data_IF_672144147149
#
_entry.id   IF_672144147149
#
_cell.length_a   1.000
_cell.length_b   1.000
_cell.length_c   1.000
_cell.angle_alpha   90.00
_cell.angle_beta   90.00
_cell.angle_gamma   90.00
#
_symmetry.space_group_name_H-M   'P 1'
#
loop_
_entity.id
_entity.type
_entity.pdbx_description
1 polymer ?
#
# COMPACT_ATOMS: atom_id res chain seq x y z
N UNK A 1 -40.95 17.09 -11.97
CA UNK A 1 -40.33 15.67 -12.84
C UNK A 1 -38.89 16.58 -13.25
N UNK A 2 -38.25 17.40 -12.91
CA UNK A 2 -37.65 18.39 -13.59
C UNK A 2 -36.41 18.71 -13.05
N UNK A 3 -36.18 18.87 -11.87
CA UNK A 3 -34.90 19.21 -10.93
C UNK A 3 -34.09 18.23 -11.03
N UNK A 4 -34.02 16.90 -10.75
CA UNK A 4 -33.02 15.62 -10.42
C UNK A 4 -32.50 15.25 -11.73
N UNK A 5 -33.20 15.29 -12.82
CA UNK A 5 -32.39 15.52 -14.51
C UNK A 5 -31.56 15.93 -14.49
N UNK A 6 -31.42 17.44 -14.09
CA UNK A 6 -30.68 18.61 -14.64
C UNK A 6 -29.35 18.18 -13.63
N UNK A 7 -29.33 17.85 -12.27
CA UNK A 7 -27.87 17.88 -11.57
C UNK A 7 -27.50 16.46 -12.26
N UNK A 8 -28.11 15.77 -12.86
CA UNK A 8 -27.68 14.30 -13.57
C UNK A 8 -26.50 14.67 -14.65
N UNK A 9 -27.54 15.25 -14.92
CA UNK A 9 -26.58 15.79 -16.76
C UNK A 9 -25.62 16.63 -16.49
N UNK A 10 -25.64 17.61 -15.69
CA UNK A 10 -24.44 18.78 -14.99
C UNK A 10 -23.20 18.09 -14.85
N UNK A 11 -23.61 16.83 -13.68
CA UNK A 11 -22.43 15.80 -13.23
C UNK A 11 -21.62 14.97 -14.20
N UNK A 12 -22.86 14.50 -15.60
CA UNK A 12 -22.38 13.78 -16.38
C UNK A 12 -21.48 14.60 -17.62
N UNK A 13 -22.07 16.07 -17.74
CA UNK A 13 -21.63 16.62 -18.49
C UNK A 13 -19.53 17.16 -18.23
N UNK A 14 -19.88 17.47 -17.11
CA UNK A 14 -18.76 17.60 -16.11
C UNK A 14 -17.51 16.63 -16.25
N UNK A 15 -18.17 15.11 -15.99
CA UNK A 15 -17.38 14.24 -15.68
C UNK A 15 -17.05 13.64 -17.28
N UNK A 16 -17.82 13.78 -18.09
CA UNK A 16 -17.45 14.00 -19.69
C UNK A 16 -16.13 14.86 -20.01
N UNK A 17 -15.96 16.19 -19.56
CA UNK A 17 -15.31 17.32 -19.93
C UNK A 17 -13.98 16.66 -19.25
N UNK A 18 -13.93 15.72 -18.20
CA UNK A 18 -12.93 15.83 -16.96
C UNK A 18 -11.85 14.73 -17.62
N UNK A 19 -12.74 13.78 -18.51
CA UNK A 19 -12.07 12.23 -19.08
C UNK A 19 -11.04 12.44 -20.13
N UNK A 20 -11.18 13.41 -21.01
CA UNK A 20 -10.22 13.63 -22.37
C UNK A 20 -9.33 14.14 -22.01
N UNK A 21 -8.49 13.75 -20.69
CA UNK A 21 -7.27 14.26 -20.84
C UNK A 21 -6.30 13.67 -19.58
N UNK A 22 -6.27 12.26 -19.58
CA UNK A 22 -5.31 11.83 -18.41
C UNK A 22 -3.97 12.53 -17.94
N UNK A 23 -3.67 13.61 -18.80
CA UNK A 23 -3.01 14.33 -18.32
C UNK A 23 -2.96 15.42 -17.16
N UNK A 24 -4.44 15.61 -17.52
CA UNK A 24 -4.86 16.56 -16.24
C UNK A 24 -5.67 16.24 -15.07
N UNK A 25 -5.47 15.00 -14.89
CA UNK A 25 -6.25 14.63 -13.97
C UNK A 25 -4.67 14.01 -13.21
N UNK A 26 -3.74 13.83 -13.64
CA UNK A 26 -2.30 13.88 -12.66
C UNK A 26 -1.85 14.52 -12.10
N UNK A 27 -1.76 14.20 -10.39
CA UNK A 27 -1.63 15.05 -9.45
C UNK A 27 -3.47 15.38 -8.79
N UNK A 28 -3.90 14.70 -9.04
CA UNK A 28 -5.59 14.62 -8.56
C UNK A 28 -5.92 13.70 -7.73
N UNK A 29 -6.71 14.37 -7.17
CA UNK A 29 -8.13 13.33 -6.31
C UNK A 29 -9.29 13.03 -7.43
N UNK A 30 -10.12 11.97 -7.69
CA UNK A 30 -11.04 12.07 -8.43
C UNK A 30 -12.07 11.86 -7.68
N UNK A 31 -13.22 12.44 -7.54
CA UNK A 31 -14.74 12.29 -6.78
C UNK A 31 -15.30 11.25 -7.58
N UNK A 32 -15.30 9.97 -6.85
CA UNK A 32 -16.30 9.12 -8.00
C UNK A 32 -16.38 8.25 -7.77
N UNK A 33 -17.45 6.68 -8.37
CA UNK A 33 -16.87 5.21 -8.20
C UNK A 33 -15.56 5.29 -8.69
N UNK A 34 -14.74 4.20 -8.58
CA UNK A 34 -13.21 3.90 -9.10
C UNK A 34 -13.82 2.79 -10.23
N UNK A 35 -14.77 1.78 -10.08
CA UNK A 35 -14.78 1.32 -11.48
C UNK A 35 -15.14 1.92 -12.65
N UNK A 36 -16.19 2.24 -12.44
CA UNK A 36 -16.77 3.60 -13.22
C UNK A 36 -15.51 4.73 -14.09
N UNK A 37 -14.94 5.07 -12.99
CA UNK A 37 -13.44 5.67 -13.74
C UNK A 37 -12.61 5.18 -14.13
N UNK A 38 -12.15 4.06 -13.58
CA UNK A 38 -11.08 3.07 -14.24
C UNK A 38 -11.80 2.44 -15.97
N UNK A 39 -12.59 2.40 -16.15
CA UNK A 39 -13.37 2.00 -17.40
C UNK A 39 -13.04 3.29 -18.30
N UNK A 40 -13.12 4.56 -18.13
CA UNK A 40 -12.57 5.76 -18.80
C UNK A 40 -11.02 5.92 -19.18
N UNK A 41 -10.62 5.62 -18.10
CA UNK A 41 -8.43 5.86 -17.87
C UNK A 41 -8.17 4.82 -19.80
N UNK A 42 -7.04 5.15 -20.09
CA UNK A 42 -7.00 4.62 -21.42
C UNK A 42 -6.09 3.44 -20.76
N UNK A 43 -6.17 2.67 -21.66
CA UNK A 43 -4.84 1.08 -21.20
C UNK A 43 -3.21 1.42 -21.41
N UNK A 44 -2.67 0.49 -20.28
CA UNK A 44 -1.54 1.25 -19.98
C UNK A 44 -0.74 2.15 -19.77
N UNK A 45 -0.98 2.84 -18.93
CA UNK A 45 -0.93 4.03 -18.19
C UNK A 45 0.07 4.34 -16.81
N UNK A 46 -0.27 3.43 -16.32
CA UNK A 46 0.16 3.14 -15.05
C UNK A 46 1.14 2.04 -14.63
N UNK A 47 2.15 2.63 -13.90
CA UNK A 47 3.49 1.71 -13.58
C UNK A 47 3.42 0.99 -12.21
N UNK A 48 2.61 1.65 -11.39
CA UNK A 48 2.12 0.93 -10.37
C UNK A 48 0.32 1.28 -9.89
N UNK A 49 -0.16 0.33 -9.27
CA UNK A 49 -1.44 0.14 -8.71
C UNK A 49 -1.45 0.00 -7.06
N UNK A 50 -1.66 0.27 -6.47
CA UNK A 50 -1.82 0.41 -5.11
C UNK A 50 -3.76 0.13 -4.81
N UNK A 51 -4.34 -0.79 -4.56
CA UNK A 51 -5.73 -0.72 -4.14
C UNK A 51 -5.79 -1.64 -2.87
N UNK A 52 -6.56 -0.37 -1.89
CA UNK A 52 -6.92 -0.90 -0.70
C UNK A 52 -7.75 -0.76 -0.40
N UNK A 53 -9.41 -1.58 -1.11
CA UNK A 53 -10.59 -0.94 -1.20
C UNK A 53 -11.50 -2.06 -0.18
N UNK A 54 -12.27 -2.45 -0.57
CA UNK A 54 -13.27 -2.96 0.29
C UNK A 54 -13.17 -4.04 1.22
N UNK A 55 -13.48 -4.72 1.72
CA UNK A 55 -13.29 -6.19 2.40
C UNK A 55 -14.36 -6.49 3.35
N UNK A 56 -15.57 -5.87 2.73
CA UNK A 56 -16.71 -6.32 2.96
C UNK A 56 -16.85 -7.11 4.57
N UNK A 57 -16.27 -6.33 5.66
CA UNK A 57 -15.93 -6.70 7.08
C UNK A 57 -16.91 -5.42 7.88
N UNK A 58 -17.03 -4.09 7.50
CA UNK A 58 -17.73 -2.99 7.81
C UNK A 58 -19.50 -2.32 7.42
N UNK A 59 -19.92 -1.79 8.59
CA UNK A 59 -21.24 -1.93 8.35
C UNK A 59 -21.36 -0.97 7.43
N UNK A 60 -20.39 0.01 7.05
CA UNK A 60 -19.84 0.97 5.95
C UNK A 60 -20.57 1.19 4.47
N UNK A 61 -21.73 1.69 3.92
CA UNK A 61 -21.88 1.67 3.06
C UNK A 61 -21.01 1.17 1.63
N UNK A 62 -19.78 2.13 1.95
CA UNK A 62 -18.65 2.14 0.66
C UNK A 62 -18.41 0.41 0.79
N UNK A 63 -18.30 -0.51 1.85
CA UNK A 63 -17.86 -1.79 2.15
C UNK A 63 -18.56 -3.01 2.50
N UNK A 64 -19.98 -2.38 1.63
CA UNK A 64 -20.46 -3.00 1.66
C UNK A 64 -21.17 -3.89 0.35
N UNK A 65 -20.27 -5.16 -0.16
CA UNK A 65 -19.82 -5.72 -1.21
C UNK A 65 -20.64 -7.11 -0.92
N UNK A 66 -21.45 -7.30 -1.90
CA UNK A 66 -22.05 -8.76 -1.40
C UNK A 66 -21.27 -10.32 -1.69
N UNK A 67 -20.67 -10.08 -3.05
CA UNK A 67 -19.30 -10.59 -3.72
C UNK A 67 -17.97 -10.42 -3.91
N UNK A 68 -17.11 -10.42 -2.58
CA UNK A 68 -16.21 -9.19 -2.21
C UNK A 68 -15.11 -10.19 -3.36
N UNK A 69 -15.14 -11.61 -3.38
CA UNK A 69 -13.91 -12.38 -4.48
C UNK A 69 -14.35 -11.91 -5.71
N UNK A 70 -15.49 -11.74 -6.42
CA UNK A 70 -15.88 -11.14 -7.84
C UNK A 70 -15.51 -10.17 -7.74
N UNK A 71 -16.28 -8.93 -7.30
CA UNK A 71 -15.49 -7.88 -6.95
C UNK A 71 -13.89 -7.67 -7.24
N UNK A 72 -13.60 -8.46 -6.21
CA UNK A 72 -11.76 -8.50 -6.30
C UNK A 72 -11.53 -8.68 -8.03
N UNK A 73 -11.78 -9.78 -8.42
CA UNK A 73 -11.74 -10.37 -9.57
C UNK A 73 -11.41 -9.07 -10.77
N UNK A 74 -12.82 -8.42 -10.80
CA UNK A 74 -13.44 -7.60 -11.60
C UNK A 74 -11.95 -6.45 -11.48
N UNK A 75 -11.68 -6.20 -10.19
CA UNK A 75 -10.79 -5.07 -10.20
C UNK A 75 -9.51 -5.73 -10.97
N UNK A 76 -8.42 -7.05 -10.39
CA UNK A 76 -7.45 -7.07 -11.16
C UNK A 76 -7.70 -7.58 -12.75
N UNK A 77 -8.73 -7.94 -13.54
CA UNK A 77 -8.94 -7.22 -14.80
C UNK A 77 -9.13 -6.12 -15.15
N UNK A 78 -9.91 -5.14 -14.53
CA UNK A 78 -9.49 -3.62 -15.16
C UNK A 78 -8.04 -3.23 -14.70
N UNK A 79 -7.69 -3.09 -13.55
CA UNK A 79 -5.78 -3.21 -13.83
C UNK A 79 -4.97 -3.73 -14.77
N UNK A 80 -5.01 -5.09 -15.22
CA UNK A 80 -4.50 -5.55 -16.11
C UNK A 80 -4.75 -4.92 -17.21
N UNK A 81 -5.73 -4.32 -17.60
CA UNK A 81 -5.65 -3.50 -18.66
C UNK A 81 -5.14 -2.34 -18.44
N UNK A 82 -5.03 -1.80 -17.37
CA UNK A 82 -4.77 -0.54 -16.84
C UNK A 82 -2.89 0.10 -16.57
N UNK A 83 -2.67 -1.45 -16.17
CA UNK A 83 -1.61 -1.04 -16.42
C UNK A 83 -0.03 -1.83 -17.46
N UNK A 84 0.86 -0.66 -17.47
CA UNK A 84 1.74 -1.17 -18.18
C UNK A 84 2.28 -2.62 -18.24
N UNK A 85 3.24 -3.08 -19.61
CA UNK A 85 3.79 -4.10 -19.55
C UNK A 85 4.94 -4.04 -18.38
N UNK A 86 4.83 -5.17 -17.52
CA UNK A 86 5.58 -5.14 -16.66
C UNK A 86 5.53 -4.04 -15.01
N UNK A 87 4.13 -3.34 -15.14
CA UNK A 87 3.80 -2.72 -14.05
C UNK A 87 3.40 -3.70 -12.96
N UNK A 88 3.26 -2.81 -11.45
CA UNK A 88 2.80 -3.76 -10.91
C UNK A 88 1.63 -3.35 -10.02
N UNK A 89 0.74 -4.41 -9.36
CA UNK A 89 -0.52 -4.23 -8.17
C UNK A 89 -0.07 -4.50 -6.81
N UNK A 90 -0.34 -3.82 -6.17
CA UNK A 90 -0.71 -4.30 -4.37
C UNK A 90 -2.50 -4.30 -4.41
N UNK A 91 -3.02 -5.32 -4.11
CA UNK A 91 -3.71 -5.78 -3.44
C UNK A 91 -4.24 -6.09 -1.93
N UNK A 92 -4.51 -5.18 -1.46
CA UNK A 92 -4.90 -5.41 0.19
C UNK A 92 -6.30 -6.45 0.22
N UNK A 93 -6.58 -7.22 1.51
CA UNK A 93 -7.73 -7.89 1.60
C UNK A 93 -7.41 -8.63 2.86
N UNK A 94 -8.14 -9.27 3.32
CA UNK A 94 -8.67 -10.28 4.46
C UNK A 94 -7.99 -11.85 3.63
N UNK A 95 -7.54 -12.71 3.99
CA UNK A 95 -7.58 -13.91 3.31
C UNK A 95 -8.91 -14.27 3.03
N UNK A 96 -9.91 -14.43 3.32
CA UNK A 96 -11.18 -14.62 2.61
C UNK A 96 -11.56 -13.90 1.64
N UNK A 97 -10.99 -12.19 1.41
CA UNK A 97 -10.80 -11.36 0.13
C UNK A 97 -10.18 -12.14 -1.04
N UNK A 98 -9.26 -12.46 -0.99
CA UNK A 98 -7.90 -12.63 -1.56
C UNK A 98 -7.35 -13.57 -2.22
N UNK A 99 -7.73 -15.31 -0.85
CA UNK A 99 -6.95 -16.40 -1.36
C UNK A 99 -7.81 -17.33 -2.49
N UNK A 100 -9.11 -17.06 -2.79
CA UNK A 100 -9.77 -17.65 -4.45
C UNK A 100 -10.06 -16.94 -5.16
N UNK A 101 -9.40 -16.05 -5.75
CA UNK A 101 -9.23 -15.75 -6.69
C UNK A 101 -8.88 -16.28 -7.75
N UNK A 102 -9.33 -16.30 -8.83
CA UNK A 102 -8.27 -16.77 -10.14
C UNK A 102 -7.99 -15.63 -10.85
N UNK A 103 -6.52 -15.09 -10.45
CA UNK A 103 -6.17 -14.03 -11.01
C UNK A 103 -5.12 -14.29 -12.54
N UNK A 104 -4.87 -15.64 -12.64
CA UNK A 104 -4.38 -16.19 -13.32
C UNK A 104 -4.41 -15.38 -15.24
N UNK A 105 -5.85 -15.26 -15.35
CA UNK A 105 -6.03 -15.08 -16.64
C UNK A 105 -5.42 -13.36 -16.94
N UNK A 106 -5.42 -12.74 -15.94
CA UNK A 106 -5.03 -11.12 -15.73
C UNK A 106 -3.31 -11.00 -15.25
N UNK A 107 -2.72 -11.36 -14.42
CA UNK A 107 -1.94 -11.00 -13.89
C UNK A 107 -1.17 -12.03 -13.18
N UNK A 108 0.62 -12.16 -12.89
CA UNK A 108 1.10 -12.96 -12.13
C UNK A 108 1.40 -12.63 -10.77
N UNK A 109 1.16 -13.57 -10.22
CA UNK A 109 1.22 -13.48 -8.70
C UNK A 109 2.93 -13.76 -7.98
N UNK A 110 3.57 -12.25 -7.49
CA UNK A 110 4.44 -12.67 -7.24
C UNK A 110 5.07 -13.05 -5.65
N UNK A 111 4.05 -12.58 -5.16
CA UNK A 111 4.30 -12.21 -3.33
C UNK A 111 2.82 -12.51 -2.85
N UNK A 112 2.49 -13.33 -1.60
CA UNK A 112 2.09 -13.02 -0.98
C UNK A 112 2.53 -12.25 0.50
N UNK A 113 2.37 -10.90 0.49
CA UNK A 113 2.53 -10.63 2.15
C UNK A 113 1.92 -10.40 3.17
N UNK A 114 2.58 -11.16 4.34
CA UNK A 114 1.33 -11.17 5.42
C UNK A 114 1.98 -9.79 6.34
N UNK A 115 0.72 -8.63 6.75
CA UNK A 115 1.02 -7.89 7.38
C UNK A 115 0.99 -8.25 9.03
N UNK A 116 1.65 -8.46 9.29
CA UNK A 116 1.21 -8.72 10.59
C UNK A 116 0.62 -7.57 12.09
N UNK A 117 -0.34 -7.70 12.35
CA UNK A 117 -1.16 -6.67 13.23
C UNK A 117 -1.09 -6.97 15.08
N UNK A 118 -0.07 -7.08 15.55
CA UNK A 118 0.29 -7.53 17.03
C UNK A 118 -1.14 -6.98 17.71
N UNK A 119 -1.27 -5.84 17.66
CA UNK A 119 -2.62 -5.17 18.60
C UNK A 119 -4.35 -5.06 18.35
N UNK A 120 -4.24 -5.71 17.31
CA UNK A 120 -5.68 -7.03 16.72
C UNK A 120 -6.17 -7.48 17.98
N UNK A 121 -7.09 -6.75 18.01
CA UNK A 121 -7.92 -7.60 19.46
C UNK A 121 -9.04 -8.35 19.17
N UNK A 122 -9.04 -9.45 19.40
CA UNK A 122 -10.33 -10.26 19.03
C UNK A 122 -10.86 -11.56 19.78
N UNK A 123 -12.10 -11.22 19.78
CA UNK A 123 -12.85 -12.49 20.78
C UNK A 123 -13.15 -13.79 20.59
N UNK A 124 -11.99 -14.36 19.73
CA UNK A 124 -12.79 -15.66 19.30
C UNK A 124 -12.39 -16.47 20.50
N UNK A 125 -13.81 -17.53 20.61
CA UNK A 125 -14.02 -18.41 21.61
C UNK A 125 -13.72 -19.85 21.00
N UNK A 126 -13.76 -19.58 19.53
CA UNK A 126 -13.95 -21.17 18.40
C UNK A 126 -12.75 -21.24 17.74
N UNK A 127 -12.10 -20.05 17.39
CA UNK A 127 -11.15 -20.41 16.48
C UNK A 127 -10.12 -19.28 17.00
N UNK A 128 -8.75 -19.56 16.04
CA UNK A 128 -7.89 -18.30 16.22
C UNK A 128 -8.02 -17.06 15.46
N UNK A 129 -7.81 -15.82 15.62
CA UNK A 129 -7.77 -14.25 16.00
C UNK A 129 -7.05 -14.55 14.61
N UNK A 130 -7.59 -13.82 13.23
CA UNK A 130 -7.50 -12.89 12.43
C UNK A 130 -6.52 -11.62 12.95
N UNK A 131 -4.99 -11.73 12.66
CA UNK A 131 -4.48 -10.37 13.46
C UNK A 131 -3.40 -10.13 12.33
N UNK A 132 -3.92 -10.12 11.03
CA UNK A 132 -3.02 -9.72 10.09
C UNK A 132 -4.24 -8.97 8.29
N UNK A 133 -2.85 -8.63 8.00
CA UNK A 133 -4.09 -8.29 6.78
C UNK A 133 -3.11 -8.74 5.20
N UNK A 134 -3.43 -8.90 4.27
CA UNK A 134 -2.64 -10.09 2.93
C UNK A 134 -2.33 -8.96 2.19
N UNK A 135 -1.33 -8.90 1.51
CA UNK A 135 -0.97 -7.76 0.48
C UNK A 135 -0.67 -8.37 -0.69
N UNK A 136 -1.35 -8.68 -1.59
CA UNK A 136 -1.16 -9.68 -2.64
C UNK A 136 -0.34 -8.81 -3.64
N UNK A 137 0.88 -8.68 -4.23
CA UNK A 137 1.74 -8.47 -4.87
C UNK A 137 2.22 -9.11 -6.21
N UNK A 138 0.96 -8.30 -7.36
CA UNK A 138 1.31 -8.70 -8.85
C UNK A 138 1.64 -8.20 -10.02
N UNK A 139 2.40 -8.62 -11.22
CA UNK A 139 2.70 -8.03 -12.24
C UNK A 139 2.43 -8.16 -13.39
N UNK A 140 1.57 -7.23 -14.20
CA UNK A 140 1.47 -7.97 -15.39
C UNK A 140 2.28 -8.27 -16.28
N UNK A 141 2.71 -9.41 -16.53
CA UNK A 141 4.10 -10.36 -17.19
C UNK A 141 5.28 -9.65 -16.13
N UNK A 142 6.12 -10.09 -16.64
CA UNK A 142 7.69 -10.02 -15.90
C UNK A 142 8.01 -8.62 -15.07
N UNK A 143 7.84 -8.53 -13.62
CA UNK A 143 8.46 -7.47 -13.07
C UNK A 143 9.32 -6.54 -14.16
N UNK A 144 9.18 -5.12 -14.13
CA UNK A 144 10.08 -3.82 -14.72
C UNK A 144 11.26 -3.71 -13.38
N UNK A 145 10.18 -3.65 -12.45
CA UNK A 145 10.70 -2.40 -11.08
C UNK A 145 10.59 -3.62 -10.03
N UNK A 146 11.71 -3.61 -9.12
CA UNK A 146 11.70 -4.12 -8.09
C UNK A 146 13.30 -3.63 -7.18
N UNK A 147 12.91 -2.59 -6.38
CA UNK A 147 13.85 -1.40 -5.93
C UNK A 147 14.17 -1.93 -4.52
N UNK A 148 15.09 -3.55 -4.62
CA UNK A 148 15.22 -4.25 -3.32
C UNK A 148 16.14 -3.35 -2.19
N UNK A 149 17.27 -2.48 -3.04
CA UNK A 149 18.15 -1.73 -1.97
C UNK A 149 17.30 -0.62 -1.39
N UNK A 150 16.52 -0.28 -1.86
CA UNK A 150 15.73 0.64 -1.47
C UNK A 150 14.39 0.17 -0.33
N UNK A 151 14.23 -0.85 0.20
CA UNK A 151 13.50 -0.99 0.64
C UNK A 151 14.51 -2.42 1.91
N UNK A 152 15.26 -2.60 2.10
CA UNK A 152 16.03 -3.25 2.97
C UNK A 152 15.94 -2.90 3.81
N UNK A 153 15.70 -4.32 4.51
CA UNK A 153 15.25 -4.19 6.73
C UNK A 153 16.49 -4.61 6.85
N UNK A 154 16.85 -4.16 8.31
CA UNK A 154 17.73 -5.02 9.34
C UNK A 154 17.78 -6.08 9.31
N UNK A 155 19.27 -7.09 9.67
CA UNK A 155 19.05 -8.23 9.48
C UNK A 155 18.84 -8.71 11.10
N UNK A 156 17.78 -9.13 10.99
CA UNK A 156 16.91 -9.81 12.50
C UNK A 156 18.55 -10.57 13.14
N UNK A 157 19.56 -10.85 14.29
CA UNK A 157 19.58 -11.51 15.34
C UNK A 157 20.80 -12.12 15.08
N UNK A 158 21.91 -12.30 15.87
CA UNK A 158 22.82 -12.90 15.96
C UNK A 158 23.71 -12.45 14.46
N UNK A 159 23.74 -11.31 14.58
CA UNK A 159 24.59 -10.60 13.59
C UNK A 159 26.22 -10.73 13.97
N UNK A 160 26.45 -10.56 15.34
CA UNK A 160 27.74 -11.04 15.70
C UNK A 160 28.41 -12.60 15.44
N UNK A 161 27.39 -13.75 15.52
CA UNK A 161 27.88 -14.95 14.81
C UNK A 161 27.89 -15.21 13.23
N UNK A 162 27.01 -14.37 12.87
CA UNK A 162 26.77 -14.31 11.65
C UNK A 162 28.14 -13.36 10.87
N UNK A 163 28.08 -12.18 10.91
CA UNK A 163 29.47 -11.27 10.92
C UNK A 163 30.93 -12.22 11.29
N UNK A 164 30.99 -13.11 11.79
CA UNK A 164 32.06 -13.83 11.69
C UNK A 164 32.41 -14.73 10.72
N UNK A 165 31.22 -15.19 10.07
CA UNK A 165 30.96 -15.76 8.76
C UNK A 165 31.22 -15.32 7.57
N UNK A 166 31.89 -14.52 7.07
CA UNK A 166 31.87 -14.52 5.57
C UNK A 166 30.86 -14.72 4.75
N UNK A 167 30.42 -15.61 4.85
CA UNK A 167 28.96 -16.88 3.96
C UNK A 167 29.03 -17.90 4.93
N UNK A 168 27.41 -17.61 4.72
CA UNK A 168 26.46 -18.59 5.32
C UNK A 168 25.81 -19.66 4.59
N UNK A 169 25.64 -20.57 4.74
CA UNK A 169 25.40 -21.72 3.92
C UNK A 169 24.48 -21.21 3.66
N UNK A 170 23.87 -21.88 2.40
CA UNK A 170 22.17 -21.44 1.74
C UNK A 170 22.01 -22.42 0.73
N UNK A 171 20.55 -22.92 0.41
CA UNK A 171 20.46 -23.85 -0.40
C UNK A 171 19.87 -22.51 -1.96
N UNK A 172 20.65 -22.72 -3.25
CA UNK A 172 19.65 -21.87 -3.80
C UNK A 172 19.77 -22.84 -5.08
N UNK A 173 18.36 -22.82 -5.72
CA UNK A 173 17.87 -23.76 -7.15
C UNK A 173 18.55 -25.33 -6.19
N UNK A 174 18.45 -25.63 -5.37
CA UNK A 174 18.61 -27.59 -4.89
C UNK A 174 20.14 -27.46 -4.64
N UNK A 175 20.84 -26.31 -4.87
CA UNK A 175 22.52 -26.67 -4.68
C UNK A 175 22.79 -25.59 -2.83
N UNK A 176 23.53 -26.62 -2.81
CA UNK A 176 23.60 -26.02 -1.48
C UNK A 176 25.34 -25.12 -1.87
N UNK A 177 25.12 -24.11 -1.22
CA UNK A 177 26.20 -22.72 -1.71
C UNK A 177 26.12 -21.90 -0.30
N UNK A 178 27.14 -21.39 -0.40
CA UNK A 178 27.49 -20.15 0.42
C UNK A 178 26.72 -18.34 0.30
N UNK A 179 25.91 -17.98 0.79
CA UNK A 179 25.69 -16.34 0.81
C UNK A 179 26.09 -15.65 1.42
N UNK A 180 27.02 -14.70 0.79
CA UNK A 180 27.58 -13.37 1.67
C UNK A 180 26.43 -12.57 2.25
N UNK A 181 26.88 -11.69 3.24
CA UNK A 181 25.61 -11.06 3.71
C UNK A 181 25.79 -9.34 2.74
N UNK A 182 24.55 -8.99 2.90
CA UNK A 182 24.55 -7.42 2.75
C UNK A 182 24.68 -6.84 3.61
N UNK A 183 25.74 -5.50 3.73
CA UNK A 183 25.74 -4.63 4.77
C UNK A 183 24.74 -3.86 5.13
N UNK A 184 24.09 -3.98 3.70
CA UNK A 184 23.07 -2.78 3.59
C UNK A 184 21.59 -3.27 4.21
N UNK A 185 21.76 -4.54 4.84
CA UNK A 185 20.39 -5.42 4.87
C UNK A 185 19.95 -6.00 3.79
N UNK A 186 18.51 -6.93 4.84
CA UNK A 186 18.19 -8.05 4.19
C UNK A 186 16.82 -7.60 3.03
N UNK A 187 16.69 -8.38 2.42
CA UNK A 187 14.69 -8.15 1.66
C UNK A 187 14.21 -8.67 3.39
N UNK A 188 13.01 -7.63 3.50
CA UNK A 188 12.25 -7.68 3.97
C UNK A 188 11.63 -9.14 4.00
N UNK A 189 10.91 -10.13 3.10
CA UNK A 189 10.64 -11.20 3.19
C UNK A 189 9.49 -10.92 2.88
N UNK A 190 7.99 -12.07 3.08
CA UNK A 190 6.72 -11.80 2.81
C UNK A 190 5.86 -11.82 4.28
N UNK A 191 6.64 -11.85 5.24
CA UNK A 191 5.97 -11.32 6.81
C UNK A 191 6.72 -10.35 7.16
N UNK A 192 5.85 -9.32 7.41
CA UNK A 192 5.81 -7.95 8.05
C UNK A 192 5.20 -7.63 8.96
N UNK A 193 6.42 -7.82 10.17
CA UNK A 193 5.80 -7.17 11.49
C UNK A 193 6.77 -6.09 12.16
N UNK A 194 7.51 -5.53 10.98
CA UNK A 194 8.13 -4.21 11.68
C UNK A 194 7.37 -2.95 11.36
N UNK A 195 6.23 -3.12 10.45
CA UNK A 195 5.65 -1.99 10.35
C UNK A 195 4.12 -2.28 11.15
N UNK A 196 4.20 -1.15 11.80
CA UNK A 196 2.84 -0.99 13.19
C UNK A 196 1.40 -0.48 12.65
N UNK A 197 0.66 -0.62 12.98
CA UNK A 197 -0.46 -0.27 12.83
C UNK A 197 -0.63 0.86 13.18
N UNK A 198 -1.57 1.81 12.63
CA UNK A 198 -1.51 3.40 13.75
C UNK A 198 -2.51 2.65 14.22
N UNK A 199 -2.42 3.42 15.66
CA UNK A 199 -2.76 4.03 16.81
C UNK A 199 -3.58 5.38 16.81
N UNK A 200 -4.16 5.39 18.26
CA UNK A 200 -4.66 6.86 18.40
C UNK A 200 -3.56 8.03 18.60
N UNK A 201 -2.37 6.95 19.64
CA UNK A 201 -1.35 8.09 19.28
C UNK A 201 -0.48 8.00 18.11
N UNK A 202 -0.85 7.55 16.77
CA UNK A 202 0.19 8.06 16.09
C UNK A 202 -0.09 9.38 15.50
N UNK A 203 1.46 10.31 15.12
CA UNK A 203 1.14 11.62 14.98
C UNK A 203 1.23 11.54 13.44
N UNK A 204 0.67 10.88 12.35
CA UNK A 204 0.10 10.72 11.06
C UNK A 204 -1.28 10.13 10.94
N UNK A 205 -1.96 9.92 12.26
CA UNK A 205 -3.17 9.59 12.02
C UNK A 205 -3.97 11.40 11.98
N UNK A 206 -4.88 11.74 11.04
CA UNK A 206 -5.40 12.55 10.64
C UNK A 206 -6.91 12.48 11.45
N UNK A 207 -7.76 11.79 12.03
CA UNK A 207 -8.40 11.79 12.76
C UNK A 207 -8.55 10.33 13.38
N UNK A 208 -9.28 10.42 14.51
CA UNK A 208 -9.79 9.25 15.35
C UNK A 208 -10.68 8.02 14.42
N UNK A 209 -11.69 9.04 13.99
CA UNK A 209 -13.09 8.24 12.82
C UNK A 209 -12.14 7.52 12.12
N UNK A 210 -10.80 7.78 11.79
CA UNK A 210 -10.48 7.45 10.93
C UNK A 210 -9.99 6.44 11.17
N UNK A 211 -9.35 6.05 12.38
CA UNK A 211 -8.18 5.03 13.00
C UNK A 211 -9.62 3.47 13.02
N UNK A 212 -8.40 2.51 12.17
CA UNK A 212 -8.63 0.84 12.10
C UNK A 212 -9.79 0.76 10.91
N UNK A 213 -10.52 2.00 10.14
CA UNK A 213 -11.37 1.30 8.85
C UNK A 213 -10.73 1.84 8.19
N UNK A 214 -9.90 2.88 7.92
CA UNK A 214 -9.63 3.42 6.30
C UNK A 214 -7.80 4.09 6.34
N UNK A 215 -7.73 4.85 7.27
CA UNK A 215 -6.14 5.02 7.26
C UNK A 215 -4.82 3.79 7.47
N UNK A 216 -4.11 3.45 6.20
CA UNK A 216 -3.08 2.61 6.21
C UNK A 216 -1.82 3.93 7.22
N UNK A 217 -0.51 2.98 7.57
CA UNK A 217 0.51 3.61 7.67
C UNK A 217 1.68 4.31 6.65
N UNK A 218 1.89 5.47 6.58
CA UNK A 218 2.91 5.94 5.15
C UNK A 218 4.11 5.16 5.21
N UNK A 219 4.75 4.97 6.25
CA UNK A 219 5.67 3.45 5.98
C UNK A 219 5.26 2.38 5.38
N UNK A 220 4.07 1.70 5.43
CA UNK A 220 3.42 0.97 4.55
C UNK A 220 3.38 1.15 2.74
N UNK A 221 3.33 2.20 2.64
CA UNK A 221 2.70 2.38 1.39
C UNK A 221 4.05 3.11 0.59
N UNK A 222 5.15 3.52 1.37
CA UNK A 222 6.23 4.14 1.35
C UNK A 222 6.85 2.72 0.88
N UNK A 223 7.16 1.53 1.48
CA UNK A 223 7.66 0.04 1.34
C UNK A 223 7.56 0.14 -0.10
N UNK A 224 5.85 0.36 -0.70
CA UNK A 224 5.34 -0.37 -1.42
C UNK A 224 5.65 0.07 -2.80
N UNK A 225 5.75 1.70 -2.57
CA UNK A 225 6.14 2.41 -3.24
C UNK A 225 7.46 2.13 -3.75
N UNK A 226 8.28 2.22 -2.98
CA UNK A 226 9.86 2.24 -3.68
C UNK A 226 9.82 1.24 -4.13
N UNK A 227 9.75 -0.20 -3.77
CA UNK A 227 9.51 -1.25 -4.31
C UNK A 227 9.51 -1.33 -5.63
N UNK A 228 8.50 -0.70 -5.95
CA UNK A 228 7.92 -1.40 -7.36
C UNK A 228 7.28 0.19 -8.04
N UNK A 229 8.76 1.01 -7.72
CA UNK A 229 7.95 2.63 -8.59
C UNK A 229 9.17 2.94 -8.72
N UNK A 230 9.68 4.22 -9.46
CA UNK A 230 10.80 4.95 -9.53
C UNK A 230 10.36 6.51 -9.88
N UNK A 231 11.33 7.70 -9.26
CA UNK A 231 10.97 8.93 -9.68
C UNK A 231 10.60 9.03 -10.46
N UNK A 232 9.29 9.90 -10.88
CA UNK A 232 8.13 10.02 -12.00
C UNK A 232 7.08 9.25 -12.52
N UNK A 233 7.70 7.98 -11.56
CA UNK A 233 6.66 7.18 -12.58
C UNK A 233 5.08 7.09 -12.03
N UNK A 234 4.44 6.67 -12.57
CA UNK A 234 2.57 7.38 -12.22
C UNK A 234 2.38 5.72 -11.64
N UNK A 235 1.51 6.56 -9.87
CA UNK A 235 0.92 5.47 -9.62
C UNK A 235 -0.07 5.77 -9.66
N UNK A 236 -1.30 4.50 -9.34
CA UNK A 236 -2.77 5.27 -9.41
C UNK A 236 -3.27 4.13 -7.92
N UNK A 237 -4.26 5.02 -7.58
CA UNK A 237 -4.73 4.51 -6.21
C UNK A 237 -6.22 4.56 -6.37
N UNK A 238 -6.99 3.46 -6.38
CA UNK A 238 -8.50 3.43 -7.43
C UNK A 238 -9.67 3.85 -5.43
N UNK A 239 -9.17 3.48 -4.24
CA UNK A 239 -9.84 3.67 -3.42
C UNK A 239 -8.89 4.80 -2.33
N UNK A 240 -8.77 6.22 -2.46
CA UNK A 240 -7.45 6.86 -1.33
C UNK A 240 -7.92 7.25 -0.29
N UNK A 241 -9.14 6.80 0.04
CA UNK A 241 -9.59 7.13 1.37
C UNK A 241 -8.86 8.46 1.79
N UNK A 242 -8.35 8.32 2.93
CA UNK A 242 -7.26 9.73 3.55
C UNK A 242 -6.40 10.24 2.91
N UNK A 243 -5.53 9.77 1.44
CA UNK A 243 -4.67 9.69 0.91
C UNK A 243 -3.52 9.84 0.99
N UNK A 244 -3.30 8.28 1.88
CA UNK A 244 -2.07 8.14 2.11
C UNK A 244 -1.07 7.71 1.10
N UNK A 245 -1.62 7.08 0.09
CA UNK A 245 -0.49 6.62 -0.93
C UNK A 245 -0.51 7.84 -1.68
N UNK A 246 -1.10 9.26 -1.99
CA UNK A 246 -1.07 10.29 -2.91
C UNK A 246 0.01 11.31 -2.19
N UNK A 247 0.01 11.11 -0.69
CA UNK A 247 0.73 12.31 0.32
C UNK A 247 1.74 11.31 0.13
N UNK A 248 2.61 9.76 0.00
CA UNK A 248 3.17 9.34 0.39
C UNK A 248 4.08 9.38 -1.30
N UNK A 249 3.15 8.77 -2.46
CA UNK A 249 3.76 9.60 -3.94
C UNK A 249 4.50 11.08 -4.09
N UNK A 250 3.64 12.03 -3.42
CA UNK A 250 3.95 13.14 -3.90
C UNK A 250 5.55 13.56 -3.02
N UNK A 251 5.77 12.59 -1.75
CA UNK A 251 7.12 13.25 -1.52
C UNK A 251 8.08 12.00 -2.04
N UNK A 252 7.73 10.77 -2.49
CA UNK A 252 8.91 10.30 -3.13
C UNK A 252 8.66 10.79 -4.58
N UNK A 253 8.62 12.08 -5.10
CA UNK A 253 8.59 12.15 -6.14
C UNK A 253 7.89 11.35 -7.45
N UNK A 254 6.84 10.97 -6.99
CA UNK A 254 6.35 9.92 -8.09
C UNK A 254 4.85 10.68 -8.32
N UNK A 255 4.64 10.49 -9.45
CA UNK A 255 3.29 11.18 -10.13
C UNK A 255 1.89 10.37 -9.76
N UNK A 256 1.10 10.93 -9.15
CA UNK A 256 -0.33 10.17 -9.00
C UNK A 256 -1.49 10.71 -9.58
N UNK A 257 -2.50 9.71 -9.50
CA UNK A 257 -3.57 9.66 -9.54
C UNK A 257 -4.30 9.18 -8.68
N UNK A 258 -5.74 9.39 -8.25
CA UNK A 258 -6.20 8.95 -6.86
C UNK A 258 -7.63 8.76 -7.08
N UNK A 259 -8.55 7.87 -6.69
CA UNK A 259 -10.20 7.92 -6.83
C UNK A 259 -10.47 7.72 -5.28
N UNK A 260 -11.69 8.70 -5.10
CA UNK A 260 -12.64 8.20 -3.76
C UNK A 260 -13.81 8.74 -4.26
N UNK A 261 -14.87 8.09 -3.52
CA UNK A 261 -16.18 8.06 -3.62
C UNK A 261 -16.57 8.91 -2.41
N UNK A 262 -16.36 9.36 -0.89
CA UNK A 262 -16.88 9.77 -0.59
C UNK A 262 -15.99 11.21 -0.13
N UNK A 263 -17.23 12.39 -0.40
CA UNK A 263 -16.56 13.71 -0.72
C UNK A 263 -15.75 14.05 0.92
N UNK A 264 -15.85 13.86 1.93
CA UNK A 264 -15.43 13.86 3.38
C UNK A 264 -14.15 13.45 3.14
N UNK A 265 -13.88 12.40 2.86
CA UNK A 265 -12.82 11.72 2.83
C UNK A 265 -11.55 12.43 1.50
N UNK A 266 -12.24 12.35 0.51
CA UNK A 266 -11.46 13.29 -0.72
C UNK A 266 -11.01 14.66 -0.05
N UNK A 267 -11.84 15.42 0.64
CA UNK A 267 -11.25 16.84 1.22
C UNK A 267 -10.16 16.45 2.56
N UNK A 268 -10.21 15.83 3.33
CA UNK A 268 -9.23 15.36 4.20
C UNK A 268 -7.98 14.65 3.14
N UNK A 269 -7.75 13.97 2.16
CA UNK A 269 -6.33 13.83 1.32
C UNK A 269 -6.39 14.83 0.75
N UNK A 270 -7.02 15.86 0.05
CA UNK A 270 -6.72 16.76 -0.51
C UNK A 270 -6.01 17.98 0.32
N UNK A 271 -6.30 17.97 1.81
CA UNK A 271 -6.01 19.04 2.86
C UNK A 271 -4.48 18.45 3.04
N UNK A 272 -4.31 17.12 3.39
CA UNK A 272 -3.16 16.45 3.57
C UNK A 272 -1.82 17.05 2.36
N UNK A 273 -2.03 16.25 1.17
CA UNK A 273 -1.48 16.59 -0.02
C UNK A 273 -1.28 18.29 -0.52
N UNK A 274 -1.59 19.23 0.33
CA UNK A 274 -1.68 20.96 0.92
C UNK A 274 -0.27 20.86 1.61
N UNK A 275 -0.73 20.36 2.69
CA UNK A 275 0.18 20.79 3.99
C UNK A 275 1.59 19.89 3.76
N UNK A 276 1.83 18.54 3.29
CA UNK A 276 2.65 18.20 2.53
C UNK A 276 3.85 18.60 1.79
N UNK A 277 3.18 19.91 0.94
CA UNK A 277 4.09 20.24 -0.29
C UNK A 277 4.05 21.79 0.79
N UNK A 278 4.14 22.15 1.93
CA UNK A 278 4.36 22.97 2.45
C UNK A 278 5.71 22.73 3.26
N UNK A 279 5.80 21.38 3.78
CA UNK A 279 6.76 20.90 4.59
C UNK A 279 7.86 20.12 3.79
N UNK A 280 8.98 21.45 3.50
CA UNK A 280 10.01 21.04 3.04
C UNK A 280 10.79 19.92 3.90
N UNK A 281 10.50 18.79 3.54
CA UNK A 281 11.54 17.64 3.93
C UNK A 281 11.87 17.45 5.67
N UNK A 282 10.94 16.98 6.31
CA UNK A 282 11.37 16.53 7.61
C UNK A 282 11.81 14.71 7.03
N UNK A 283 13.19 14.60 7.57
CA UNK A 283 12.97 13.44 6.81
C UNK A 283 12.22 12.30 7.97
N UNK A 284 11.73 11.32 7.13
CA UNK A 284 11.51 9.92 8.36
C UNK A 284 12.40 9.57 9.28
N UNK A 285 12.51 10.03 10.32
CA UNK A 285 13.84 9.33 11.11
C UNK A 285 13.62 7.75 10.85
N UNK A 286 14.40 7.21 10.26
CA UNK A 286 15.09 6.05 10.31
C UNK A 286 14.89 5.76 11.92
N UNK A 287 14.17 4.64 12.62
CA UNK A 287 14.25 4.16 14.14
C UNK A 287 15.52 3.50 13.94
N UNK A 288 16.98 4.32 14.55
CA UNK A 288 18.05 4.07 15.07
C UNK A 288 17.59 2.81 16.04
N UNK A 289 17.96 1.58 15.29
CA UNK A 289 18.03 0.96 16.91
C UNK A 289 19.04 1.24 17.14
N UNK A 290 19.37 0.65 18.57
CA UNK A 290 20.67 1.08 19.11
C UNK A 290 21.53 0.31 19.04
N UNK A 291 22.70 1.08 18.79
CA UNK A 291 23.77 0.19 18.78
C UNK A 291 24.22 -0.44 19.66
N UNK A 292 24.27 -2.45 19.48
CA UNK A 292 24.78 -2.87 20.34
C UNK A 292 26.12 -2.30 21.19
N UNK A 293 26.67 -2.14 22.16
CA UNK A 293 27.90 -1.84 22.49
C UNK A 293 28.01 -2.90 23.57
N UNK A 294 29.43 -3.64 23.34
CA UNK A 294 29.54 -5.06 24.27
C UNK A 294 29.33 -4.77 25.23
N UNK A 295 28.53 -5.39 25.88
CA UNK A 295 28.61 -6.22 27.20
C UNK A 295 28.63 -5.95 28.30
N UNK A 296 27.50 -4.94 28.98
CA UNK A 296 26.96 -4.76 30.02
C UNK A 296 25.13 -4.37 29.81
N UNK A 297 24.31 -5.30 30.62
CA UNK A 297 23.20 -4.97 30.65
C UNK A 297 22.87 -3.42 31.76
N UNK A 298 22.61 -2.74 31.07
CA UNK A 298 21.94 -1.84 31.86
C UNK A 298 20.59 -1.34 31.61
N UNK A 299 19.60 -1.73 32.50
CA UNK A 299 18.09 -1.40 32.05
C UNK A 299 17.67 -0.33 32.10
N UNK A 300 17.72 0.86 30.90
CA UNK A 300 16.85 2.08 31.04
C UNK A 300 15.43 1.99 29.88
N UNK A 301 14.58 1.66 29.70
CA UNK A 301 14.10 1.76 28.71
C UNK A 301 13.64 3.38 29.04
N UNK A 302 13.95 4.19 28.31
CA UNK A 302 12.96 5.64 28.70
C UNK A 302 13.07 5.87 26.50
N UNK A 303 11.03 5.90 26.72
CA UNK A 303 10.68 5.98 25.59
C UNK A 303 10.80 7.03 25.87
N UNK A 304 11.21 7.81 24.84
CA UNK A 304 11.48 9.62 24.48
C UNK A 304 9.67 10.03 24.01
N UNK A 305 9.05 10.33 24.15
CA UNK A 305 8.22 10.91 23.62
C UNK A 305 8.29 12.44 23.23
N UNK A 306 8.39 12.62 22.32
CA UNK A 306 8.27 14.13 21.61
C UNK A 306 7.40 13.78 19.99
#
# INVERSE_FOLDING_TARGET
>A
MTCQKALSIHLWVCYKSFMCNLASAIGKIVQGDARSFMRELPAESFDLIICDGPYAVTAHEWDNVADIQHFNLELLNSFSRLLKPGGAVYLFGKPDCVDFIDYRPFLTLQSRIVWYQPSRLAQGRVSYTNNYDVICYFTKGKAKTFNLDDIRVAQLVELEHRLRCEKVPSVRNGKFGKTAFNPDGKNPGDVWGDIKQLTYKSKELVSRELLNTIQKPEKLMERLIKASSNPGDLVFDPFCGSGTVPVVCQRLKRRFLACEINADYRHIAEERLVSTRNTDEAPIELLEFPEVRNGRKETTVQVGLL
#
